data_IF_199116122832
#
_entry.id   IF_199116122832
#
_cell.length_a   1.000
_cell.length_b   1.000
_cell.length_c   1.000
_cell.angle_alpha   90.00
_cell.angle_beta   90.00
_cell.angle_gamma   90.00
#
_symmetry.space_group_name_H-M   'P 1'
#
loop_
_entity.id
_entity.type
_entity.pdbx_description
1 polymer ?
#
# COMPACT_ATOMS: atom_id res chain seq x y z
N UNK A 1 -58.00 -0.93 -6.71
CA UNK A 1 -56.46 -1.54 -6.04
C UNK A 1 -56.10 -0.60 -7.35
N UNK A 2 -55.64 -0.05 -7.37
CA UNK A 2 -54.61 0.88 -7.91
C UNK A 2 -52.92 1.03 -7.54
N UNK A 3 -52.31 0.18 -7.08
CA UNK A 3 -51.18 0.12 -6.54
C UNK A 3 -50.07 1.02 -7.39
N UNK A 4 -49.72 1.98 -7.20
CA UNK A 4 -48.55 2.31 -7.17
C UNK A 4 -47.79 2.57 -8.46
N UNK A 5 -47.92 3.55 -9.71
CA UNK A 5 -47.34 3.84 -11.17
C UNK A 5 -46.06 4.35 -10.59
N UNK A 6 -46.03 5.17 -9.59
CA UNK A 6 -45.17 6.45 -9.49
C UNK A 6 -44.20 6.12 -8.82
N UNK A 7 -43.78 4.82 -8.20
CA UNK A 7 -42.18 4.52 -7.32
C UNK A 7 -42.15 3.36 -8.80
N UNK A 8 -42.21 3.25 -9.47
CA UNK A 8 -41.64 2.46 -10.79
C UNK A 8 -40.49 2.71 -11.57
N UNK A 9 -41.25 4.63 -12.00
CA UNK A 9 -40.61 5.61 -12.21
C UNK A 9 -39.64 6.34 -11.85
N UNK A 10 -39.55 6.11 -10.54
CA UNK A 10 -38.30 6.39 -9.84
C UNK A 10 -37.03 5.48 -9.47
N UNK A 11 -37.50 4.24 -9.54
CA UNK A 11 -36.46 3.02 -9.52
C UNK A 11 -35.81 3.34 -11.10
N UNK A 12 -35.90 3.26 -11.83
CA UNK A 12 -35.35 3.49 -13.38
C UNK A 12 -34.61 4.87 -13.56
N UNK A 13 -34.89 5.61 -12.73
CA UNK A 13 -34.10 7.16 -13.19
C UNK A 13 -32.79 6.97 -12.24
N UNK A 14 -33.13 5.90 -10.79
CA UNK A 14 -32.43 6.03 -9.94
C UNK A 14 -31.05 5.05 -10.56
N UNK A 15 -31.35 3.98 -11.16
CA UNK A 15 -30.41 2.95 -11.95
C UNK A 15 -29.46 3.85 -12.91
N UNK A 16 -30.22 4.47 -13.71
CA UNK A 16 -30.02 5.05 -15.04
C UNK A 16 -28.80 6.36 -14.28
N UNK A 17 -29.05 7.34 -13.10
CA UNK A 17 -28.48 8.17 -12.52
C UNK A 17 -27.03 6.82 -11.55
N UNK A 18 -27.01 6.01 -11.05
CA UNK A 18 -26.07 5.31 -10.67
C UNK A 18 -25.38 4.85 -11.86
N UNK A 19 -25.51 4.56 -12.91
CA UNK A 19 -24.46 4.13 -13.75
C UNK A 19 -23.81 5.28 -14.51
N UNK A 20 -24.51 6.47 -14.60
CA UNK A 20 -23.99 7.79 -15.10
C UNK A 20 -22.84 8.11 -14.32
N UNK A 21 -22.92 7.96 -12.80
CA UNK A 21 -21.85 8.36 -12.05
C UNK A 21 -20.75 7.77 -11.80
N UNK A 22 -21.22 6.09 -11.91
CA UNK A 22 -19.83 5.11 -12.17
C UNK A 22 -19.07 5.38 -13.43
N UNK A 23 -19.98 5.63 -14.74
CA UNK A 23 -19.00 5.99 -15.50
C UNK A 23 -17.91 7.49 -16.23
N UNK A 24 -19.23 8.55 -15.29
CA UNK A 24 -17.60 9.68 -15.63
C UNK A 24 -16.84 9.98 -14.43
N UNK A 25 -16.87 8.92 -13.38
CA UNK A 25 -14.95 9.17 -12.51
C UNK A 25 -14.33 8.63 -13.05
N UNK A 26 -12.92 9.62 -13.58
CA UNK A 26 -11.94 9.07 -13.85
C UNK A 26 -11.23 8.43 -12.83
N UNK A 27 -11.16 6.76 -12.58
CA UNK A 27 -10.46 5.82 -11.81
C UNK A 27 -9.69 6.64 -12.42
N UNK A 28 -9.08 7.34 -11.24
CA UNK A 28 -7.51 7.80 -10.80
C UNK A 28 -6.29 6.78 -10.49
N UNK A 29 -6.64 6.25 -11.22
CA UNK A 29 -5.01 5.16 -11.51
C UNK A 29 -3.71 5.96 -11.12
N UNK A 30 -3.36 6.34 -10.27
CA UNK A 30 -2.49 6.69 -9.68
C UNK A 30 -1.62 6.07 -10.23
N UNK A 31 -0.66 6.53 -11.35
CA UNK A 31 0.25 6.41 -12.11
C UNK A 31 1.36 6.11 -11.17
N UNK A 32 1.48 4.57 -10.86
CA UNK A 32 2.35 4.37 -9.66
C UNK A 32 3.61 4.53 -11.01
N UNK A 33 4.35 5.44 -10.67
CA UNK A 33 5.93 5.55 -11.10
C UNK A 33 6.68 4.39 -11.71
N UNK A 34 6.04 3.91 -12.78
CA UNK A 34 7.16 3.07 -13.20
C UNK A 34 8.02 3.08 -13.45
N UNK A 35 8.95 3.59 -11.79
CA UNK A 35 10.40 3.73 -12.17
C UNK A 35 11.11 2.67 -12.85
N UNK A 36 12.19 2.91 -13.87
CA UNK A 36 13.52 1.59 -14.38
C UNK A 36 13.59 1.01 -13.53
N UNK A 37 13.19 0.11 -12.61
CA UNK A 37 14.02 -0.69 -11.67
C UNK A 37 14.01 -2.08 -12.75
N UNK A 38 15.26 -1.66 -12.96
CA UNK A 38 16.03 -3.01 -13.31
C UNK A 38 15.69 -4.25 -12.16
N UNK A 39 14.67 -5.46 -12.86
CA UNK A 39 14.12 -6.71 -12.19
C UNK A 39 15.53 -7.29 -11.54
N UNK A 40 15.21 -6.90 -10.27
CA UNK A 40 16.10 -7.93 -9.34
C UNK A 40 16.86 -9.26 -9.95
N UNK A 41 18.37 -9.67 -9.84
CA UNK A 41 18.69 -10.40 -10.83
C UNK A 41 18.10 -12.17 -9.98
N UNK A 42 18.14 -13.26 -10.23
CA UNK A 42 17.59 -14.54 -9.72
C UNK A 42 18.52 -14.81 -8.38
N UNK A 43 18.09 -14.90 -7.21
CA UNK A 43 18.86 -15.03 -6.07
C UNK A 43 19.20 -13.95 -5.40
N UNK A 44 19.10 -12.85 -5.81
CA UNK A 44 19.44 -11.29 -5.03
C UNK A 44 18.11 -11.14 -3.93
N UNK A 45 17.31 -11.87 -4.20
CA UNK A 45 16.09 -11.66 -2.96
C UNK A 45 16.10 -12.46 -2.34
N UNK A 46 17.07 -13.58 -1.99
CA UNK A 46 16.84 -14.85 -0.76
C UNK A 46 17.22 -14.11 0.66
N UNK A 47 18.05 -13.08 0.69
CA UNK A 47 17.64 -12.21 2.02
C UNK A 47 16.88 -11.60 2.30
N UNK A 48 15.25 -11.51 1.38
CA UNK A 48 14.33 -10.75 1.80
C UNK A 48 13.14 -11.45 1.95
N UNK A 49 13.23 -12.50 2.23
CA UNK A 49 12.57 -13.49 2.06
C UNK A 49 12.19 -14.47 3.59
N UNK A 50 12.43 -14.53 4.86
CA UNK A 50 13.07 -15.10 5.62
C UNK A 50 11.56 -15.49 6.36
N UNK A 51 11.35 -16.29 7.02
CA UNK A 51 10.26 -17.28 7.62
C UNK A 51 10.41 -16.77 9.23
N UNK A 52 9.77 -15.97 9.99
CA UNK A 52 9.34 -15.24 11.14
C UNK A 52 10.17 -14.06 11.28
N UNK A 53 10.70 -13.24 10.02
CA UNK A 53 10.58 -11.85 10.34
C UNK A 53 9.44 -10.92 9.74
N UNK A 54 9.20 -9.66 10.22
CA UNK A 54 8.60 -8.76 9.37
C UNK A 54 8.60 -8.27 8.46
N UNK A 55 7.51 -8.95 7.23
CA UNK A 55 7.74 -8.49 6.11
C UNK A 55 8.73 -9.15 4.92
N UNK A 56 9.52 -10.09 6.30
CA UNK A 56 10.72 -11.24 5.21
C UNK A 56 12.12 -10.85 5.93
N UNK A 57 12.23 -9.76 6.31
CA UNK A 57 13.91 -9.16 6.82
C UNK A 57 14.21 -7.76 7.74
N UNK A 58 12.72 -8.12 8.49
CA UNK A 58 12.47 -7.20 9.28
C UNK A 58 12.93 -7.59 10.58
N UNK A 59 13.80 -7.33 12.35
CA UNK A 59 13.45 -8.05 13.16
C UNK A 59 13.05 -6.82 14.00
N UNK A 60 11.41 -7.16 14.34
CA UNK A 60 10.88 -6.23 15.01
C UNK A 60 11.36 -5.98 16.81
N UNK A 61 11.47 -4.59 16.83
CA UNK A 61 11.68 -4.45 18.56
C UNK A 61 10.42 -3.56 18.65
N UNK A 62 9.37 -3.60 19.73
CA UNK A 62 8.42 -2.95 20.49
C UNK A 62 7.42 -3.22 19.42
N UNK A 63 6.70 -3.58 18.18
CA UNK A 63 5.52 -3.21 17.34
C UNK A 63 5.47 -2.49 16.11
N UNK A 64 6.43 -1.35 16.53
CA UNK A 64 6.51 -0.30 15.43
C UNK A 64 6.86 -1.13 14.09
N UNK A 65 5.58 -0.30 13.26
CA UNK A 65 5.81 -0.92 11.81
C UNK A 65 6.25 0.46 11.00
N UNK A 66 6.82 0.16 10.04
CA UNK A 66 7.31 0.87 8.74
C UNK A 66 8.29 2.43 9.59
N UNK A 67 7.43 3.34 8.99
CA UNK A 67 7.82 4.62 9.51
C UNK A 67 8.19 4.44 11.16
N UNK A 68 9.22 5.01 11.61
CA UNK A 68 9.20 4.98 12.77
C UNK A 68 9.48 6.50 13.49
N UNK A 69 8.05 6.98 14.52
CA UNK A 69 7.22 8.06 14.52
C UNK A 69 8.17 8.77 16.07
N UNK A 70 8.37 7.58 17.05
CA UNK A 70 9.12 7.87 17.81
C UNK A 70 10.40 8.65 18.30
N UNK A 71 10.80 10.18 18.55
CA UNK A 71 12.13 10.45 18.14
C UNK A 71 13.09 9.84 18.95
N UNK A 72 13.21 9.19 20.33
CA UNK A 72 13.81 8.34 20.65
C UNK A 72 14.34 6.98 19.74
N UNK A 73 13.99 6.79 19.12
CA UNK A 73 14.29 5.75 18.46
C UNK A 73 15.43 5.95 16.81
N UNK A 74 14.66 7.18 16.48
CA UNK A 74 16.01 7.96 15.99
C UNK A 74 17.63 7.95 15.84
N UNK A 75 18.26 7.64 14.97
CA UNK A 75 19.99 8.09 15.14
C UNK A 75 19.74 9.69 15.70
N UNK A 76 20.96 9.85 16.51
CA UNK A 76 21.28 11.44 17.09
C UNK A 76 22.30 12.26 15.56
N UNK A 77 21.71 13.35 15.68
CA UNK A 77 21.87 14.14 14.30
C UNK A 77 22.10 13.09 12.76
N UNK A 78 20.75 13.05 12.85
CA UNK A 78 21.07 11.56 11.86
C UNK A 78 22.44 10.94 11.32
N UNK A 79 23.15 10.92 12.29
CA UNK A 79 23.95 10.23 11.50
C UNK A 79 24.42 8.14 12.21
N UNK A 80 24.96 7.92 11.30
CA UNK A 80 24.71 6.10 11.71
C UNK A 80 26.26 5.89 11.90
N UNK A 81 26.87 5.46 12.78
CA UNK A 81 28.10 4.82 13.22
C UNK A 81 28.08 3.38 13.29
N UNK A 82 29.07 3.11 12.41
CA UNK A 82 28.95 1.28 12.19
C UNK A 82 30.57 1.04 12.42
N UNK A 83 31.03 -0.42 12.57
CA UNK A 83 32.33 -0.88 12.50
C UNK A 83 31.96 -2.25 11.49
N UNK A 84 32.69 -2.42 10.50
CA UNK A 84 32.53 -3.71 9.86
C UNK A 84 33.36 -4.93 10.44
N UNK A 85 32.50 -5.74 10.36
CA UNK A 85 32.59 -7.49 11.13
C UNK A 85 33.72 -8.04 10.30
N UNK A 86 35.05 -8.21 10.05
CA UNK A 86 35.97 -8.99 8.98
C UNK A 86 35.25 -9.96 9.41
N UNK A 87 34.81 -11.05 9.92
CA UNK A 87 34.27 -11.97 9.90
C UNK A 87 33.06 -12.87 9.74
N UNK A 88 32.39 -11.95 8.61
CA UNK A 88 30.69 -11.53 8.14
C UNK A 88 31.08 -11.50 6.87
#
# INVERSE_FOLDING_TARGET
MYLNMTSYLDARYMLATLCLTFFILPLNGRNLDKGNYKPIGPGTDKGLYNPGLYQGDIVMKAGNKNAVTDPNLLWPNAAIIYKPDPDI
#
